data_IF_824231427946
#
_entry.id   IF_824231427946
#
_cell.length_a   1.000
_cell.length_b   1.000
_cell.length_c   1.000
_cell.angle_alpha   90.00
_cell.angle_beta   90.00
_cell.angle_gamma   90.00
#
_symmetry.space_group_name_H-M   'P 1'
#
loop_
_entity.id
_entity.type
_entity.pdbx_description
1 polymer ?
#
# COMPACT_ATOMS: atom_id res chain seq x y z
N UNK A 1 -21.37 -1.17 14.25
CA UNK A 1 -20.71 -1.23 12.26
C UNK A 1 -19.47 -1.79 11.81
N UNK A 2 -19.48 -2.21 11.10
CA UNK A 2 -17.92 -3.01 10.76
C UNK A 2 -16.88 -1.99 10.94
N UNK A 3 -15.96 -2.75 12.12
CA UNK A 3 -14.61 -1.94 11.70
C UNK A 3 -14.20 -2.08 10.63
N UNK A 4 -13.35 -0.96 10.19
CA UNK A 4 -12.12 -0.85 9.45
C UNK A 4 -11.58 -2.51 8.96
N UNK A 5 -11.14 -3.19 7.98
CA UNK A 5 -10.17 -4.68 7.67
C UNK A 5 -8.95 -4.18 7.89
N UNK A 6 -8.13 -2.80 8.24
CA UNK A 6 -6.85 -2.79 8.36
C UNK A 6 -6.51 -2.37 9.76
N UNK A 7 -6.79 -3.75 10.51
CA UNK A 7 -6.62 -3.51 12.33
C UNK A 7 -5.20 -3.39 12.79
N UNK A 8 -4.45 -3.09 12.15
CA UNK A 8 -2.87 -2.96 12.58
C UNK A 8 -2.24 -2.08 11.76
N UNK A 9 -1.66 -1.55 12.40
CA UNK A 9 -0.44 -0.04 11.60
C UNK A 9 0.09 -0.72 10.72
N UNK A 10 0.24 -0.22 9.45
CA UNK A 10 1.66 -0.25 8.67
C UNK A 10 2.78 0.04 8.85
N UNK A 11 3.31 1.32 9.34
CA UNK A 11 4.72 1.68 9.73
C UNK A 11 4.23 1.95 11.38
N UNK A 12 5.41 1.09 11.77
CA UNK A 12 5.22 1.17 13.52
C UNK A 12 5.60 2.74 13.98
N UNK A 13 5.21 2.78 14.93
CA UNK A 13 5.79 4.33 15.76
C UNK A 13 7.36 3.68 16.06
N UNK A 14 7.88 2.48 16.39
CA UNK A 14 9.43 1.89 16.89
C UNK A 14 9.30 0.85 15.69
N UNK A 15 10.74 0.66 15.99
CA UNK A 15 11.27 -0.12 14.89
C UNK A 15 11.19 -0.31 13.44
N UNK A 16 11.65 -1.26 12.45
CA UNK A 16 11.28 -1.22 11.34
C UNK A 16 10.08 -1.49 10.84
N UNK A 17 9.94 -1.06 9.75
CA UNK A 17 8.03 -1.67 9.34
C UNK A 17 8.37 -2.82 8.11
N UNK A 18 7.24 -3.94 8.58
CA UNK A 18 7.00 -4.73 7.50
C UNK A 18 7.06 -4.63 6.30
N UNK A 19 7.69 -5.82 5.13
CA UNK A 19 8.31 -5.51 4.35
C UNK A 19 6.52 -5.92 3.41
N UNK A 20 5.84 -4.86 2.54
CA UNK A 20 4.53 -5.19 1.71
C UNK A 20 5.03 -5.09 0.42
N UNK A 21 3.96 -5.59 -0.13
CA UNK A 21 3.57 -5.70 -1.78
C UNK A 21 2.42 -5.59 -2.44
N UNK A 22 2.43 -5.05 -3.26
CA UNK A 22 1.29 -4.74 -4.13
C UNK A 22 0.91 -5.50 -5.49
N UNK A 23 0.20 -6.02 -5.50
CA UNK A 23 -0.49 -6.62 -6.99
C UNK A 23 -1.24 -5.91 -7.48
N UNK A 24 -1.17 -5.50 -8.60
CA UNK A 24 -1.97 -4.27 -9.61
C UNK A 24 -1.53 -4.28 -10.76
N UNK A 25 -2.66 -3.14 -11.56
CA UNK A 25 -2.42 -2.97 -13.01
C UNK A 25 -1.86 -1.70 -13.11
N UNK A 26 -0.56 -0.94 -13.55
CA UNK A 26 -0.32 0.30 -13.54
C UNK A 26 -0.72 0.80 -14.76
N UNK A 27 -0.97 0.10 -15.38
CA UNK A 27 -1.39 0.59 -16.86
C UNK A 27 -2.87 0.30 -17.07
N UNK A 28 -3.76 0.35 -16.39
CA UNK A 28 -5.03 -0.44 -16.20
C UNK A 28 -6.19 0.67 -17.51
N UNK A 29 -6.54 0.24 -18.00
CA UNK A 29 -7.82 0.70 -19.38
C UNK A 29 -6.46 0.67 -20.71
N UNK A 30 -5.76 0.20 -20.52
CA UNK A 30 -4.65 -0.31 -21.81
C UNK A 30 -4.76 -1.41 -22.21
N UNK A 31 -5.14 -1.65 -23.67
CA UNK A 31 -5.22 -2.86 -24.47
C UNK A 31 -3.40 -3.62 -23.84
N UNK A 32 -2.14 -3.46 -23.65
CA UNK A 32 -1.60 -4.43 -22.99
C UNK A 32 -1.44 -3.85 -21.31
N UNK A 33 -2.38 -4.09 -20.69
CA UNK A 33 -2.38 -3.85 -19.32
C UNK A 33 -2.16 -5.43 -18.74
N UNK A 34 -0.72 -5.08 -18.19
CA UNK A 34 -0.28 -6.62 -17.04
C UNK A 34 -0.27 -6.24 -15.69
N UNK A 35 -0.78 -7.58 -15.19
CA UNK A 35 -0.71 -7.77 -13.88
C UNK A 35 0.83 -7.41 -13.17
N UNK A 36 1.01 -6.09 -12.51
CA UNK A 36 2.54 -5.99 -12.12
C UNK A 36 2.55 -6.12 -10.27
N UNK A 37 3.80 -7.03 -10.03
CA UNK A 37 3.94 -7.23 -8.70
C UNK A 37 5.03 -5.96 -7.98
N UNK A 38 4.91 -5.12 -6.75
CA UNK A 38 6.04 -4.61 -6.45
C UNK A 38 6.07 -4.80 -5.03
N UNK A 39 7.21 -4.60 -4.53
CA UNK A 39 7.18 -4.58 -2.59
C UNK A 39 8.07 -3.65 -2.42
N UNK A 40 8.19 -3.20 -0.91
CA UNK A 40 8.79 -1.73 -0.52
C UNK A 40 8.44 -1.85 1.69
N UNK A 41 8.77 -0.96 1.70
CA UNK A 41 8.49 -0.92 3.02
C UNK A 41 7.42 0.32 3.69
N UNK A 42 6.38 0.39 3.65
CA UNK A 42 5.89 1.45 3.96
C UNK A 42 6.72 2.75 4.93
N UNK A 43 6.77 4.09 4.56
CA UNK A 43 6.85 4.90 4.98
C UNK A 43 5.63 5.92 5.55
N UNK A 44 6.27 6.91 6.92
CA UNK A 44 5.30 7.57 6.84
C UNK A 44 5.76 9.08 6.74
N UNK A 45 5.14 9.95 6.17
CA UNK A 45 5.43 11.61 6.22
C UNK A 45 5.00 12.48 7.14
N UNK A 46 5.30 13.73 7.00
CA UNK A 46 5.43 14.45 8.22
C UNK A 46 3.49 14.79 7.84
N UNK A 47 3.03 14.78 7.08
CA UNK A 47 1.91 14.73 6.55
C UNK A 47 0.33 14.26 6.78
N UNK A 48 0.72 12.89 7.84
CA UNK A 48 -0.33 12.01 7.90
C UNK A 48 -0.48 10.94 6.75
N UNK A 49 0.11 11.09 5.80
CA UNK A 49 0.02 9.96 5.02
C UNK A 49 1.28 8.59 4.97
N UNK A 50 0.59 7.70 4.89
CA UNK A 50 1.22 6.39 4.11
C UNK A 50 1.65 6.24 2.87
N UNK A 51 2.27 5.78 2.46
CA UNK A 51 3.00 5.39 1.71
C UNK A 51 3.81 4.49 1.42
N UNK A 52 3.99 3.93 0.49
CA UNK A 52 4.83 2.54 -0.08
C UNK A 52 6.01 3.07 -1.53
N UNK A 53 7.32 2.94 -1.31
CA UNK A 53 7.62 3.62 -2.38
C UNK A 53 7.71 2.09 -3.04
N UNK A 54 7.34 2.23 -4.38
CA UNK A 54 6.99 1.35 -5.31
C UNK A 54 6.11 2.09 -6.48
N UNK A 55 6.56 1.60 -8.04
CA UNK A 55 6.33 2.47 -8.79
C UNK A 55 4.91 2.14 -9.26
N UNK A 56 3.92 2.46 -8.65
CA UNK A 56 2.33 2.01 -9.15
C UNK A 56 2.12 3.05 -10.09
N UNK A 57 2.25 2.75 -11.58
CA UNK A 57 1.28 2.90 -12.40
C UNK A 57 0.17 4.05 -12.10
N UNK A 58 -0.50 4.74 -12.74
CA UNK A 58 -1.59 5.64 -11.91
C UNK A 58 -3.38 4.51 -12.00
N UNK A 59 -3.28 3.71 -12.80
CA UNK A 59 -3.68 2.55 -13.09
C UNK A 59 -3.65 0.84 -11.69
N UNK A 60 -3.15 1.37 -10.78
CA UNK A 60 -2.75 0.68 -9.36
C UNK A 60 -3.80 0.99 -8.51
N UNK A 61 -4.51 2.12 -8.37
CA UNK A 61 -5.79 2.24 -7.42
C UNK A 61 -7.01 1.19 -7.60
N UNK A 62 -6.95 1.32 -6.40
CA UNK A 62 -7.71 0.01 -5.44
C UNK A 62 -7.05 -1.35 -5.30
N UNK A 63 -5.61 -1.70 -5.96
CA UNK A 63 -4.75 -2.74 -5.81
C UNK A 63 -4.59 -3.19 -3.95
N UNK A 64 -4.76 -4.61 -4.00
CA UNK A 64 -4.30 -4.45 -2.54
C UNK A 64 -2.99 -4.68 -2.48
N UNK A 65 -2.18 -4.17 -0.93
CA UNK A 65 -1.33 -4.13 -0.26
C UNK A 65 -1.53 -5.88 0.48
N UNK A 66 -0.48 -6.27 0.42
CA UNK A 66 -0.21 -7.95 1.01
C UNK A 66 0.65 -7.61 1.62
N UNK A 67 1.00 -8.61 3.04
CA UNK A 67 2.03 -9.19 4.14
C UNK A 67 2.59 -10.19 3.17
N UNK A 68 4.06 -10.44 4.10
CA UNK A 68 4.63 -11.68 2.98
C UNK A 68 3.76 -13.40 2.95
N UNK A 69 3.10 -12.88 3.97
CA UNK A 69 1.85 -13.88 4.38
C UNK A 69 0.55 -14.20 3.25
N UNK A 70 0.41 -13.24 2.71
CA UNK A 70 -0.72 -13.02 1.43
C UNK A 70 -1.56 -12.55 2.51
N UNK A 71 -1.27 -12.13 3.20
CA UNK A 71 -2.75 -11.13 3.97
C UNK A 71 -2.98 -9.60 3.52
N UNK A 72 -3.97 -9.59 3.01
CA UNK A 72 -4.35 -8.12 2.54
C UNK A 72 -4.31 -7.20 4.19
N UNK A 73 -3.43 -5.84 3.90
CA UNK A 73 -3.46 -5.04 5.04
C UNK A 73 -3.93 -3.79 4.70
N UNK A 74 -3.76 -3.08 3.40
CA UNK A 74 -3.92 -1.85 2.69
C UNK A 74 -4.95 -1.96 1.21
N UNK A 75 -4.99 -0.84 1.36
CA UNK A 75 -5.52 -0.65 -0.54
C UNK A 75 -4.88 0.29 -1.22
N UNK A 76 -4.02 0.54 -2.20
CA UNK A 76 -3.79 1.55 -2.74
C UNK A 76 -4.61 2.77 -3.11
N UNK A 77 -4.70 3.87 -2.38
CA UNK A 77 -5.67 5.06 -2.83
C UNK A 77 -5.28 6.16 -4.02
N UNK A 78 -4.48 6.41 -3.89
CA UNK A 78 -3.71 7.47 -5.06
C UNK A 78 -2.18 7.20 -5.64
N UNK A 79 -2.09 6.29 -6.38
CA UNK A 79 -0.88 5.88 -7.05
C UNK A 79 -0.56 7.10 -8.12
N UNK A 80 1.18 6.77 -7.93
CA UNK A 80 2.07 7.94 -8.98
C UNK A 80 3.05 7.18 -9.30
N UNK A 81 3.74 7.78 -10.16
CA UNK A 81 5.12 7.42 -10.78
C UNK A 81 5.95 7.13 -9.99
N UNK A 82 6.28 6.44 -9.23
CA UNK A 82 7.38 5.91 -8.04
C UNK A 82 6.38 5.73 -6.77
N UNK A 83 5.32 5.74 -6.13
CA UNK A 83 5.27 5.87 -4.75
C UNK A 83 3.40 5.85 -4.91
N UNK A 84 2.99 4.88 -3.92
CA UNK A 84 1.42 4.54 -3.89
C UNK A 84 1.25 5.21 -2.26
N UNK A 85 0.12 6.13 -2.40
CA UNK A 85 -0.30 6.21 -0.84
C UNK A 85 -1.57 5.44 -0.40
N UNK A 86 -1.07 4.81 0.44
CA UNK A 86 -2.09 3.89 1.21
C UNK A 86 -2.88 4.43 1.97
N UNK A 87 -4.46 3.50 1.64
CA UNK A 87 -5.44 3.50 3.08
C UNK A 87 -5.14 3.09 3.95
N UNK A 88 -4.51 3.25 4.77
CA UNK A 88 -3.90 2.81 5.83
C UNK A 88 -3.73 3.72 7.63
N UNK A 89 -4.52 3.30 8.72
CA UNK A 89 -3.83 3.65 9.86
C UNK A 89 -2.66 3.93 9.99
N UNK A 90 -1.56 5.29 10.96
CA UNK A 90 -0.82 5.42 10.92
C UNK A 90 -0.70 5.07 12.87
N UNK A 91 0.40 3.98 13.35
CA UNK A 91 0.48 4.26 14.71
C UNK A 91 -0.87 3.55 15.62
N UNK A 92 -1.24 2.76 16.14
CA UNK A 92 -1.58 2.75 17.56
C UNK A 92 -1.43 0.49 17.51
N UNK A 93 -0.15 0.13 17.63
CA UNK A 93 -0.39 -1.29 17.99
C UNK A 93 0.61 -0.67 19.54
N UNK A 94 -0.14 -1.27 20.38
CA UNK A 94 0.43 -1.25 22.23
C UNK A 94 0.91 -2.38 22.49
#
# INVERSE_FOLDING_TARGET
AAEPVFGSALVPATGLAPRLAVLGYPTAGSPTAVLEACAGRPEHDRGGQTSLPCALGTGAAGSPVLTAAGEQRAVVARPSAGRGVLLASWGADA
#
